data_IF_525968044461
#
_entry.id   IF_525968044461
#
_cell.length_a   1.000
_cell.length_b   1.000
_cell.length_c   1.000
_cell.angle_alpha   90.00
_cell.angle_beta   90.00
_cell.angle_gamma   90.00
#
_symmetry.space_group_name_H-M   'P 1'
#
loop_
_entity.id
_entity.type
_entity.pdbx_description
1 polymer ?
#
# COMPACT_ATOMS: atom_id res chain seq x y z
N UNK A 1 31.40 6.37 -22.39
CA UNK A 1 29.30 5.66 -22.28
C UNK A 1 29.56 4.85 -21.15
N UNK A 2 29.51 5.40 -20.14
CA UNK A 2 29.34 3.57 -18.95
C UNK A 2 28.52 2.93 -18.54
N UNK A 3 28.92 1.69 -18.76
CA UNK A 3 27.64 0.49 -18.21
C UNK A 3 26.65 0.84 -17.12
N UNK A 4 26.49 1.92 -16.91
CA UNK A 4 25.79 2.32 -15.42
C UNK A 4 24.28 2.89 -16.21
N UNK A 5 24.41 3.74 -17.38
CA UNK A 5 23.33 4.19 -18.27
C UNK A 5 22.44 3.60 -18.96
N UNK A 6 22.92 2.01 -19.55
CA UNK A 6 22.06 1.37 -19.88
C UNK A 6 21.45 0.96 -19.13
N UNK A 7 21.43 0.31 -17.79
CA UNK A 7 20.40 -0.06 -16.44
C UNK A 7 19.70 0.28 -16.55
N UNK A 8 19.96 1.85 -16.22
CA UNK A 8 19.08 2.66 -15.76
C UNK A 8 17.65 3.22 -16.70
N UNK A 9 18.31 3.11 -18.02
CA UNK A 9 16.95 3.07 -18.99
C UNK A 9 16.00 2.33 -19.02
N UNK A 10 16.72 0.83 -19.05
CA UNK A 10 15.81 -0.33 -18.86
C UNK A 10 15.09 -0.51 -17.70
N UNK A 11 15.40 -0.25 -16.87
CA UNK A 11 15.03 -0.18 -15.18
C UNK A 11 13.31 0.37 -15.29
N UNK A 12 13.95 1.94 -15.79
CA UNK A 12 12.78 3.04 -15.82
C UNK A 12 11.62 2.52 -17.05
N UNK A 13 12.12 2.04 -18.31
CA UNK A 13 11.19 1.40 -19.13
C UNK A 13 10.35 0.45 -18.69
N UNK A 14 11.16 -0.50 -17.84
CA UNK A 14 10.23 -2.18 -17.18
C UNK A 14 9.11 -1.25 -16.06
N UNK A 15 9.58 -0.16 -15.14
CA UNK A 15 8.59 0.44 -14.30
C UNK A 15 7.62 0.91 -15.44
N UNK A 16 7.46 1.27 -16.08
CA UNK A 16 5.79 1.64 -17.30
C UNK A 16 5.81 0.70 -17.79
N UNK A 17 5.81 -0.31 -17.52
CA UNK A 17 5.65 -1.60 -18.03
C UNK A 17 4.87 -2.76 -16.76
N UNK A 18 5.04 -2.38 -15.84
CA UNK A 18 4.67 -3.46 -14.68
C UNK A 18 3.25 -3.56 -15.17
N UNK A 19 2.32 -4.68 -15.34
CA UNK A 19 0.34 -4.37 -15.76
C UNK A 19 0.53 -4.53 -14.21
N UNK A 20 -0.23 -2.97 -14.04
CA UNK A 20 -0.88 -2.56 -12.85
C UNK A 20 -2.67 -2.71 -13.29
N UNK A 21 -3.34 -3.49 -12.73
CA UNK A 21 -4.59 -3.72 -13.03
C UNK A 21 -5.65 -3.42 -11.55
N UNK A 22 -6.57 -2.97 -11.80
CA UNK A 22 -7.59 -3.84 -11.17
C UNK A 22 -7.92 -5.03 -10.37
N UNK A 23 -8.37 -5.27 -9.21
CA UNK A 23 -8.30 -6.59 -8.72
C UNK A 23 -9.87 -7.16 -9.33
N UNK A 24 -10.21 -8.03 -10.34
CA UNK A 24 -11.00 -8.87 -10.50
C UNK A 24 -11.80 -9.48 -9.61
N UNK A 25 -13.27 -9.74 -10.32
CA UNK A 25 -13.94 -10.74 -9.37
C UNK A 25 -13.32 -12.50 -9.83
N UNK A 26 -12.70 -12.39 -11.22
CA UNK A 26 -12.27 -13.91 -11.38
C UNK A 26 -10.85 -14.17 -10.24
N UNK A 27 -10.42 -13.04 -9.78
CA UNK A 27 -8.91 -13.13 -9.00
C UNK A 27 -9.16 -13.96 -7.92
N UNK A 28 -8.15 -15.12 -7.65
CA UNK A 28 -8.16 -15.64 -5.92
C UNK A 28 -8.22 -14.72 -4.84
N UNK A 29 -9.19 -14.85 -3.68
CA UNK A 29 -9.19 -13.80 -2.72
C UNK A 29 -8.06 -14.57 -1.83
N UNK A 30 -7.87 -15.73 -2.12
CA UNK A 30 -6.57 -17.05 -1.40
C UNK A 30 -5.65 -16.47 -1.85
N UNK A 31 -5.21 -16.28 -2.63
CA UNK A 31 -4.08 -16.14 -3.43
C UNK A 31 -3.19 -14.58 -3.18
N UNK A 32 -4.28 -13.50 -3.11
CA UNK A 32 -4.35 -12.54 -2.59
C UNK A 32 -3.63 -12.55 -1.49
N UNK A 33 -4.80 -13.34 0.13
CA UNK A 33 -4.22 -13.08 0.98
C UNK A 33 -2.98 -13.53 1.26
N UNK A 34 -2.69 -14.57 0.92
CA UNK A 34 -1.30 -15.43 0.87
C UNK A 34 -0.26 -14.34 0.72
N UNK A 35 -0.07 -13.36 -0.28
CA UNK A 35 0.57 -12.74 -1.14
C UNK A 35 0.94 -11.46 0.45
N UNK A 36 -0.59 -11.02 0.87
CA UNK A 36 -0.68 -10.19 1.67
C UNK A 36 0.57 -10.55 3.36
N UNK A 37 0.24 -11.77 3.68
CA UNK A 37 1.16 -12.63 4.93
C UNK A 37 2.13 -12.25 4.56
N UNK A 38 2.20 -12.96 3.27
CA UNK A 38 4.01 -13.11 3.19
C UNK A 38 4.53 -11.51 3.33
N UNK A 39 4.09 -10.67 2.45
CA UNK A 39 4.64 -9.04 2.52
C UNK A 39 4.82 -8.80 4.20
N UNK A 40 3.44 -9.41 5.12
CA UNK A 40 3.83 -8.95 6.08
C UNK A 40 4.12 -9.85 7.40
N UNK A 41 4.99 -10.78 6.95
CA UNK A 41 5.54 -11.71 7.87
C UNK A 41 6.78 -11.20 8.82
N UNK A 42 7.80 -10.24 8.25
CA UNK A 42 8.67 -9.34 9.02
C UNK A 42 8.21 -9.10 9.99
N UNK A 43 6.79 -7.91 9.45
CA UNK A 43 6.08 -7.22 10.68
C UNK A 43 5.79 -8.05 11.80
N UNK A 44 5.42 -8.88 11.82
CA UNK A 44 4.87 -10.15 12.83
C UNK A 44 5.84 -10.71 13.34
N UNK A 45 7.42 -10.60 13.11
CA UNK A 45 8.20 -11.62 13.37
C UNK A 45 9.07 -10.09 14.12
N UNK A 46 8.50 -8.59 14.05
CA UNK A 46 9.00 -8.03 15.74
C UNK A 46 8.11 -8.27 16.41
N UNK A 47 6.74 -8.60 16.22
CA UNK A 47 6.17 -8.77 17.12
C UNK A 47 4.84 -7.64 16.93
N UNK A 48 4.68 -6.84 15.81
CA UNK A 48 3.42 -6.15 15.58
C UNK A 48 2.36 -6.72 15.33
N UNK A 49 1.25 -7.21 15.38
CA UNK A 49 0.07 -7.62 15.48
C UNK A 49 -0.25 -6.92 14.03
N UNK A 50 -0.45 -6.31 12.81
CA UNK A 50 -1.52 -6.05 11.94
C UNK A 50 -2.33 -6.86 11.45
N UNK A 51 -3.37 -6.33 11.35
CA UNK A 51 -4.35 -7.89 10.98
C UNK A 51 -3.67 -8.20 9.63
N UNK A 52 -3.35 -7.47 8.76
CA UNK A 52 -2.59 -8.52 7.40
C UNK A 52 -1.39 -9.46 7.78
N UNK A 53 -0.92 -9.77 9.18
CA UNK A 53 -0.12 -10.88 9.53
C UNK A 53 -0.63 -12.27 8.99
N UNK A 54 -2.04 -12.31 10.04
CA UNK A 54 -2.98 -13.26 9.88
C UNK A 54 -4.34 -13.44 9.33
N UNK A 55 -4.57 -12.55 8.66
CA UNK A 55 -6.46 -12.43 8.34
C UNK A 55 -7.04 -13.09 7.48
N UNK A 56 -7.73 -13.41 7.81
CA UNK A 56 -8.87 -14.24 6.77
C UNK A 56 -8.93 -14.02 5.10
N UNK A 57 -9.18 -14.50 4.56
CA UNK A 57 -9.27 -14.76 2.74
C UNK A 57 -11.22 -13.50 2.94
N UNK A 58 -11.85 -13.54 3.78
CA UNK A 58 -13.28 -12.98 4.25
C UNK A 58 -12.57 -11.44 5.07
N UNK A 59 -11.73 -11.32 5.88
CA UNK A 59 -11.12 -10.10 6.28
C UNK A 59 -10.36 -9.20 5.30
N UNK A 60 -10.04 -10.11 4.37
CA UNK A 60 -9.09 -9.49 3.26
C UNK A 60 -10.32 -8.80 2.00
N UNK A 61 -11.29 -9.81 1.87
CA UNK A 61 -12.49 -8.97 1.31
C UNK A 61 -13.23 -7.79 1.84
N UNK A 62 -13.80 -7.93 3.11
CA UNK A 62 -13.97 -6.40 3.67
C UNK A 62 -13.16 -5.32 3.66
N UNK A 63 -11.94 -5.68 3.87
CA UNK A 63 -11.18 -4.52 3.92
C UNK A 63 -10.86 -3.97 2.24
N UNK A 64 -11.09 -4.86 1.60
CA UNK A 64 -11.19 -3.79 -0.02
C UNK A 64 -12.76 -2.96 0.07
N UNK A 65 -13.98 -3.71 0.11
CA UNK A 65 -14.99 -3.13 0.05
C UNK A 65 -15.15 -1.84 0.02
N UNK A 66 -15.87 -0.68 -1.19
CA UNK A 66 -15.76 0.46 -0.44
C UNK A 66 -14.51 1.24 -1.49
N UNK A 67 -13.53 0.52 -1.64
CA UNK A 67 -12.41 1.27 -2.27
C UNK A 67 -12.33 0.82 -3.67
N UNK A 68 -10.63 1.10 -4.08
CA UNK A 68 -10.45 0.17 -5.42
C UNK A 68 -9.21 -0.44 -4.84
N UNK A 69 -9.11 -1.84 -5.38
CA UNK A 69 -7.93 -2.76 -5.37
C UNK A 69 -6.91 -2.57 -6.29
N UNK A 70 -5.61 -2.77 -6.52
CA UNK A 70 -4.91 -2.59 -7.21
C UNK A 70 -4.21 -3.69 -7.15
N UNK A 71 -3.65 -4.76 -8.21
CA UNK A 71 -2.58 -5.73 -7.92
C UNK A 71 -1.74 -5.37 -9.42
N UNK A 72 -0.54 -6.38 -9.01
CA UNK A 72 0.77 -6.69 -9.81
C UNK A 72 0.63 -8.07 -9.82
N UNK A 73 0.69 -8.49 -10.89
CA UNK A 73 1.11 -9.20 -11.68
C UNK A 73 2.18 -10.27 -12.27
N UNK A 74 3.15 -10.91 -12.00
CA UNK A 74 4.46 -11.46 -12.62
C UNK A 74 4.13 -13.02 -12.79
N UNK A 75 4.44 -13.46 -14.14
CA UNK A 75 4.31 -14.86 -14.35
C UNK A 75 3.17 -15.57 -13.93
N UNK A 76 2.21 -14.97 -14.34
CA UNK A 76 1.07 -15.20 -13.39
C UNK A 76 0.42 -15.56 -12.21
N UNK A 77 0.99 -15.10 -11.25
CA UNK A 77 1.21 -14.57 -9.80
C UNK A 77 1.10 -13.43 -9.40
N UNK A 78 -0.16 -13.48 -8.43
CA UNK A 78 -0.34 -12.23 -7.74
C UNK A 78 1.30 -11.39 -6.90
N UNK A 79 1.96 -10.25 -7.23
CA UNK A 79 3.88 -9.95 -6.69
C UNK A 79 3.28 -8.87 -5.76
N UNK A 80 2.29 -7.60 -5.96
CA UNK A 80 1.87 -6.66 -5.10
C UNK A 80 0.00 -6.55 -4.88
N UNK A 81 0.03 -5.61 -4.35
CA UNK A 81 -1.18 -5.28 -3.81
C UNK A 81 -1.42 -4.11 -3.25
N UNK A 82 -2.40 -2.83 -3.37
CA UNK A 82 -2.87 -2.13 -2.71
C UNK A 82 -4.07 -1.46 -3.33
N UNK A 83 -4.96 -1.05 -1.77
CA UNK A 83 -5.94 -0.83 -1.81
C UNK A 83 -6.24 0.32 -1.44
N UNK A 84 -6.93 1.65 -2.44
CA UNK A 84 -7.16 2.84 -2.03
C UNK A 84 -8.68 3.38 -1.80
N UNK A 85 -9.02 3.59 -0.34
CA UNK A 85 -10.34 4.04 -0.31
C UNK A 85 -10.47 5.59 -0.17
N UNK A 86 -11.62 6.12 -0.39
CA UNK A 86 -12.49 7.33 -0.05
C UNK A 86 -12.44 7.85 1.45
N UNK A 87 -12.19 8.90 1.02
CA UNK A 87 -12.44 9.60 3.04
C UNK A 87 -13.81 8.74 4.07
N UNK A 88 -13.60 8.29 4.79
CA UNK A 88 -14.27 7.84 5.62
C UNK A 88 -14.90 8.81 6.31
N UNK A 89 -16.21 7.98 6.31
CA UNK A 89 -17.16 8.93 7.06
C UNK A 89 -17.13 9.19 9.07
N UNK A 90 -16.74 7.78 9.15
CA UNK A 90 -16.23 7.26 10.54
C UNK A 90 -14.77 6.60 10.98
N UNK A 91 -13.88 6.92 11.23
CA UNK A 91 -12.69 5.94 11.42
C UNK A 91 -12.27 6.15 13.18
N UNK A 92 -11.24 5.07 13.53
CA UNK A 92 -10.74 5.28 14.72
C UNK A 92 -9.48 6.45 14.55
N UNK A 93 -8.79 6.50 12.96
CA UNK A 93 -8.17 7.12 12.54
C UNK A 93 -8.59 8.76 11.80
N UNK A 94 -8.57 9.71 12.96
CA UNK A 94 -9.39 11.32 12.57
C UNK A 94 -9.13 11.64 11.05
N UNK A 95 -7.60 11.63 10.69
CA UNK A 95 -7.14 12.05 9.99
C UNK A 95 -8.23 11.73 8.57
N UNK A 96 -7.87 10.14 8.86
CA UNK A 96 -8.81 9.77 7.29
C UNK A 96 -10.07 9.96 7.06
N UNK A 97 -10.68 10.84 8.23
CA UNK A 97 -12.12 11.25 8.31
C UNK A 97 -11.64 12.90 7.60
N UNK A 98 -10.91 13.26 7.39
CA UNK A 98 -10.72 14.46 6.90
C UNK A 98 -11.20 15.33 5.19
N UNK A 99 -12.25 16.06 4.95
CA UNK A 99 -12.36 15.98 4.08
C UNK A 99 -11.38 16.40 2.71
N UNK A 100 -11.27 15.24 1.75
CA UNK A 100 -10.34 15.75 0.88
C UNK A 100 -9.25 14.88 0.72
N UNK A 101 -9.64 13.72 1.90
CA UNK A 101 -7.87 12.90 2.25
C UNK A 101 -8.73 11.90 1.69
N UNK A 102 -7.96 10.49 0.92
CA UNK A 102 -7.99 9.10 0.40
C UNK A 102 -7.14 8.60 0.96
N UNK A 103 -7.33 7.32 1.96
CA UNK A 103 -6.55 6.34 2.78
C UNK A 103 -5.77 5.19 1.72
N UNK A 104 -4.94 4.72 1.85
CA UNK A 104 -3.97 3.18 1.55
C UNK A 104 -4.16 2.23 2.44
N UNK A 105 -4.83 1.61 2.28
CA UNK A 105 -4.92 -0.12 3.02
C UNK A 105 -4.01 -0.82 2.14
N UNK A 106 -3.54 -2.06 3.01
CA UNK A 106 -3.36 -3.69 2.47
C UNK A 106 -2.24 -3.62 1.27
N UNK A 107 -1.27 -2.23 1.56
CA UNK A 107 -0.38 -2.51 0.54
C UNK A 107 0.82 -3.73 1.00
N UNK A 108 0.55 -4.20 0.24
CA UNK A 108 2.01 -5.26 0.48
C UNK A 108 2.92 -5.92 -0.92
N UNK A 109 3.56 -5.82 -1.48
CA UNK A 109 4.49 -6.70 -2.77
C UNK A 109 5.34 -7.20 -1.82
N UNK A 110 5.16 -9.02 -2.46
CA UNK A 110 5.88 -10.06 -2.74
C UNK A 110 7.52 -9.87 -2.08
N UNK A 111 7.80 -10.41 -0.93
CA UNK A 111 9.19 -10.09 -0.49
C UNK A 111 10.61 -10.58 -1.60
N UNK A 112 10.00 -11.85 -2.40
CA UNK A 112 11.08 -12.01 -3.69
C UNK A 112 11.07 -11.37 -4.69
N UNK A 113 10.35 -10.14 -5.01
CA UNK A 113 10.04 -9.27 -5.82
C UNK A 113 9.90 -7.66 -5.72
N UNK A 114 10.16 -7.55 -3.93
CA UNK A 114 10.85 -5.72 -3.49
C UNK A 114 11.83 -5.20 -4.08
N UNK A 115 11.94 -4.37 -4.12
CA UNK A 115 13.33 -3.40 -4.95
C UNK A 115 13.29 -3.05 -6.43
N UNK A 116 12.11 -3.70 -7.05
CA UNK A 116 12.21 -3.00 -8.45
C UNK A 116 10.95 -2.33 -8.52
N UNK A 117 10.68 -1.88 -7.68
CA UNK A 117 9.87 -0.06 -8.18
C UNK A 117 8.05 -0.97 -8.21
N UNK A 118 7.84 -2.23 -8.00
CA UNK A 118 6.34 -2.22 -7.63
C UNK A 118 5.57 -1.46 -6.99
N UNK A 119 6.31 -1.49 -5.40
CA UNK A 119 5.58 -0.52 -4.74
C UNK A 119 5.32 0.64 -4.97
N UNK A 120 6.34 1.14 -5.81
CA UNK A 120 5.91 2.83 -5.77
C UNK A 120 5.26 2.85 -7.01
N UNK A 121 4.93 1.79 -7.97
CA UNK A 121 3.78 2.08 -8.75
C UNK A 121 2.47 2.08 -8.83
N UNK A 122 2.74 1.23 -7.79
CA UNK A 122 1.41 0.79 -6.80
C UNK A 122 0.80 2.22 -6.10
N UNK A 123 1.24 2.81 -5.47
CA UNK A 123 1.37 4.12 -4.98
C UNK A 123 1.05 5.15 -5.78
N UNK A 124 1.60 5.11 -7.17
CA UNK A 124 1.11 6.32 -8.19
C UNK A 124 0.21 5.78 -9.03
N UNK A 125 -0.35 4.68 -9.06
CA UNK A 125 -1.93 4.36 -9.11
C UNK A 125 -2.87 4.83 -8.23
N UNK A 126 -2.59 4.54 -6.96
CA UNK A 126 -3.87 4.99 -5.63
C UNK A 126 -3.98 6.79 -5.63
N UNK A 127 -2.56 7.26 -6.12
CA UNK A 127 -2.23 8.70 -6.37
C UNK A 127 -2.81 9.54 -7.55
N UNK A 128 -3.00 8.88 -8.79
CA UNK A 128 -3.72 9.17 -9.98
C UNK A 128 -4.98 8.95 -9.41
N UNK A 129 -5.74 7.88 -8.94
CA UNK A 129 -7.29 7.27 -9.05
C UNK A 129 -7.94 8.43 -7.79
N UNK A 130 -6.78 8.57 -6.68
CA UNK A 130 -7.31 10.10 -5.55
C UNK A 130 -7.55 11.27 -6.63
N UNK A 131 -7.08 11.56 -7.32
CA UNK A 131 -6.69 12.86 -8.09
C UNK A 131 -7.94 13.06 -8.73
N UNK A 132 -7.97 11.82 -9.81
CA UNK A 132 -8.99 11.47 -10.63
C UNK A 132 -10.60 11.83 -10.06
N UNK A 133 -10.67 11.69 -8.71
CA UNK A 133 -12.29 11.25 -7.65
C UNK A 133 -12.00 12.65 -7.18
N UNK A 134 -11.26 13.94 -7.16
CA UNK A 134 -10.99 15.33 -6.61
C UNK A 134 -10.29 15.03 -5.01
N UNK A 135 -9.54 13.70 -4.47
CA UNK A 135 -9.16 13.91 -3.53
C UNK A 135 -7.28 14.84 -3.45
N UNK A 136 -7.46 15.57 -2.60
CA UNK A 136 -6.49 16.50 -1.99
C UNK A 136 -5.52 16.03 -1.40
N UNK A 137 -5.42 14.81 -0.91
CA UNK A 137 -4.26 14.12 0.02
C UNK A 137 -4.62 12.74 -0.15
N UNK A 138 -3.33 11.84 -0.18
CA UNK A 138 -3.06 10.24 0.17
C UNK A 138 -2.54 9.95 1.38
N UNK A 139 -3.03 9.58 2.19
CA UNK A 139 -2.63 8.99 3.24
C UNK A 139 -2.66 7.88 4.18
N UNK A 140 -1.78 7.77 4.90
CA UNK A 140 -1.64 5.66 5.28
C UNK A 140 -1.22 5.73 6.52
N UNK A 141 -1.24 4.47 7.02
CA UNK A 141 -0.50 4.39 8.56
C UNK A 141 0.35 3.36 8.58
N UNK A 142 1.38 3.32 9.22
CA UNK A 142 2.04 2.01 9.54
C UNK A 142 2.37 2.08 11.47
N UNK A 143 2.71 1.11 12.15
CA UNK A 143 3.57 0.76 13.19
C UNK A 143 4.76 2.01 13.18
N UNK A 144 4.79 2.59 14.58
CA UNK A 144 6.00 3.60 15.03
C UNK A 144 7.11 2.86 14.82
N UNK A 145 7.68 1.48 14.95
CA UNK A 145 8.78 0.84 15.21
C UNK A 145 9.26 0.44 13.26
N UNK A 146 8.16 0.42 12.56
CA UNK A 146 8.89 0.40 11.55
C UNK A 146 9.65 1.41 10.65
N UNK A 147 10.22 1.72 11.11
CA UNK A 147 11.28 3.00 10.89
C UNK A 147 11.76 3.15 9.44
N UNK A 148 11.55 1.59 9.09
CA UNK A 148 11.85 1.40 7.47
C UNK A 148 11.14 1.53 6.53
N UNK A 149 9.41 1.67 6.59
CA UNK A 149 8.77 2.28 6.04
C UNK A 149 8.52 3.50 6.11
N UNK A 150 8.52 4.38 7.43
CA UNK A 150 8.39 5.31 7.34
C UNK A 150 9.60 6.03 6.68
N UNK A 151 10.80 5.33 7.00
CA UNK A 151 11.40 6.06 5.78
C UNK A 151 11.92 6.22 4.58
N UNK A 152 10.87 5.13 4.01
CA UNK A 152 10.67 4.65 2.49
C UNK A 152 9.14 5.64 2.04
N UNK A 153 8.56 5.91 2.99
CA UNK A 153 7.58 6.83 2.51
C UNK A 153 7.77 8.06 2.54
N UNK A 154 8.31 8.61 3.61
CA UNK A 154 9.09 9.91 3.46
C UNK A 154 9.75 10.12 2.12
N UNK A 155 10.94 9.00 1.90
CA UNK A 155 11.48 9.37 0.14
C UNK A 155 10.08 9.51 -0.47
N UNK A 156 8.77 9.04 -0.63
CA UNK A 156 8.14 9.17 -1.82
C UNK A 156 7.19 10.39 -1.58
N UNK A 157 7.56 11.09 -0.59
CA UNK A 157 6.52 12.20 -0.44
C UNK A 157 5.99 12.46 0.83
N UNK A 158 6.24 11.53 1.34
CA UNK A 158 4.80 11.30 2.61
C UNK A 158 5.43 11.97 3.96
N UNK A 159 4.53 12.84 4.26
CA UNK A 159 4.94 13.14 5.54
C UNK A 159 4.05 13.01 6.97
N UNK A 160 5.13 13.10 7.71
CA UNK A 160 4.02 12.52 8.93
C UNK A 160 2.60 14.06 9.57
N UNK A 161 2.11 13.56 9.93
CA UNK A 161 1.05 14.43 10.49
C UNK A 161 0.01 13.86 11.74
N UNK A 162 0.47 12.59 12.06
CA UNK A 162 -0.02 12.56 13.26
C UNK A 162 0.04 11.15 13.93
N UNK A 163 -0.64 10.58 14.68
CA UNK A 163 -0.37 9.59 15.13
C UNK A 163 -1.72 8.53 15.46
N UNK A 164 -2.18 7.43 15.35
CA UNK A 164 -3.03 6.75 15.83
C UNK A 164 -3.30 5.03 16.56
N UNK A 165 -3.90 5.27 17.63
CA UNK A 165 -4.10 3.89 18.84
C UNK A 165 -5.14 3.03 17.84
N UNK A 166 -4.62 2.25 17.16
CA UNK A 166 -6.00 1.75 16.45
C UNK A 166 -6.62 0.19 17.70
N UNK A 167 -7.32 0.36 18.26
CA UNK A 167 -8.25 -0.96 19.13
C UNK A 167 -7.55 -2.61 18.39
N UNK A 168 -6.82 -2.56 19.88
CA UNK A 168 -6.73 -3.85 19.58
C UNK A 168 -4.95 -4.15 18.89
N UNK A 169 -4.26 -3.56 18.88
CA UNK A 169 -2.70 -3.44 18.56
C UNK A 169 -2.22 -2.78 19.60
N UNK A 170 -1.05 -3.74 19.55
CA UNK A 170 0.17 -3.31 20.86
C UNK A 170 1.36 -2.38 20.03
N UNK A 171 0.72 -1.83 19.22
CA UNK A 171 1.63 -0.55 18.84
C UNK A 171 1.07 0.57 18.68
N UNK A 172 1.60 1.66 17.97
CA UNK A 172 1.00 2.72 18.12
C UNK A 172 1.49 3.31 16.41
N UNK A 173 0.24 3.61 15.70
CA UNK A 173 1.10 3.39 14.45
C UNK A 173 1.05 5.17 14.32
N UNK A 174 2.12 5.69 13.54
CA UNK A 174 2.36 7.08 12.59
C UNK A 174 1.48 6.85 11.24
N UNK A 175 0.37 8.30 11.52
CA UNK A 175 -0.18 8.89 10.22
C UNK A 175 0.99 9.05 8.85
N UNK A 176 0.97 9.11 7.82
CA UNK A 176 1.89 9.90 6.54
C UNK A 176 0.79 10.49 5.50
N UNK A 177 0.72 11.44 5.16
CA UNK A 177 -0.05 12.12 4.24
C UNK A 177 1.03 12.49 2.92
N UNK A 178 0.77 12.29 1.85
CA UNK A 178 1.11 13.59 0.25
C UNK A 178 -0.04 14.48 0.41
N UNK A 179 0.43 15.38 -0.05
CA UNK A 179 -0.46 16.34 -1.43
C UNK A 179 -0.76 15.79 -2.52
N UNK A 180 -1.49 15.81 -2.87
CA UNK A 180 -1.76 16.08 -4.72
C UNK A 180 -1.78 16.70 -5.06
N UNK A 181 -1.23 17.21 -6.13
CA UNK A 181 -1.43 18.43 -7.55
C UNK A 181 -2.02 17.84 -8.52
#
# INVERSE_FOLDING_TARGET
>A
MSRLDFDGRRLRQIIHMLPIRTLQPSDSLLELTDLIHRAYARLGAMGLNYTAVDQSPEVTAKRIEGGQCYVVEIDSKLAGTIVVKPTYRENECQYFTRPGVAAVHQFAVDPRVQGKGIGRALLQACEGWAQEHGFRELAMDTAEQAEHLIKLYARLGYNHVGFVQWSGKVYRSVVLSKPLR
#
